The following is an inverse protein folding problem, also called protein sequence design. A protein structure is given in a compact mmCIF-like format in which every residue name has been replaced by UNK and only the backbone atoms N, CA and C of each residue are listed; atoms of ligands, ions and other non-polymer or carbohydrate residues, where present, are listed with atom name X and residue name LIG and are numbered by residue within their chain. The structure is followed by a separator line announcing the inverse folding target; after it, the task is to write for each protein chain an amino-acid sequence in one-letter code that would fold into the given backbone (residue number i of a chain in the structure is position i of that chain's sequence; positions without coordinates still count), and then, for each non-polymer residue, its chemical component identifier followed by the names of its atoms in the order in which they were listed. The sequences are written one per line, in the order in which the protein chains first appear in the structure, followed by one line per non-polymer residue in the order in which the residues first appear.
data_IF_625476902606
#
_entry.id   IF_625476902606
#
_cell.length_a   1.000
_cell.length_b   1.000
_cell.length_c   1.000
_cell.angle_alpha   90.00
_cell.angle_beta   90.00
_cell.angle_gamma   90.00
#
_symmetry.space_group_name_H-M   'P 1'
#
loop_
_entity.id
_entity.type
_entity.pdbx_description
1 polymer ?
#
# COMPACT_ATOMS: atom_id res chain seq x y z
N UNK A 1 -12.38 -6.88 9.98
CA UNK A 1 -12.13 -5.83 9.10
C UNK A 1 -10.99 -5.81 8.19
N UNK A 2 -11.44 -5.25 6.89
CA UNK A 2 -10.30 -5.10 6.28
C UNK A 2 -9.78 -3.44 6.43
N UNK A 3 -8.38 -3.65 6.62
CA UNK A 3 -7.31 -2.64 6.92
C UNK A 3 -7.08 -1.81 5.80
N UNK A 4 -7.78 -0.38 5.80
CA UNK A 4 -7.02 0.76 4.43
C UNK A 4 -6.64 1.71 5.52
N UNK A 5 -5.13 1.59 4.72
CA UNK A 5 -4.30 3.01 5.63
C UNK A 5 -4.17 4.39 4.40
N UNK A 6 -4.33 5.37 4.44
CA UNK A 6 -4.74 6.70 3.86
C UNK A 6 -3.67 7.59 4.27
N UNK A 7 -3.21 8.58 3.24
CA UNK A 7 -2.58 9.73 3.22
C UNK A 7 -2.70 10.54 2.13
N UNK A 8 -2.94 11.61 2.01
CA UNK A 8 -2.74 13.27 1.29
C UNK A 8 -1.35 14.00 1.64
N UNK A 9 -0.26 14.01 0.14
CA UNK A 9 0.43 14.59 0.68
C UNK A 9 0.48 15.90 -0.62
N UNK A 10 0.81 17.40 -0.17
CA UNK A 10 1.10 18.26 -0.95
C UNK A 10 2.19 19.06 -0.85
N UNK A 11 3.13 19.23 -2.03
CA UNK A 11 4.22 19.66 -2.17
C UNK A 11 4.22 21.47 -2.63
N UNK A 12 4.26 22.30 -2.05
CA UNK A 12 4.19 23.65 -2.25
C UNK A 12 2.79 23.82 -1.67
N UNK A 13 2.27 22.82 -0.58
CA UNK A 13 0.99 23.46 -0.16
C UNK A 13 0.59 25.04 -0.13
N UNK A 14 -0.70 25.23 -0.40
CA UNK A 14 -1.31 26.85 -0.35
C UNK A 14 -0.40 27.26 -1.37
N UNK A 15 0.63 27.47 -2.20
CA UNK A 15 1.05 28.03 -3.66
C UNK A 15 0.26 27.50 -4.87
N UNK A 16 0.67 28.97 -6.01
CA UNK A 16 0.25 28.38 -7.03
C UNK A 16 0.73 27.43 -8.04
N UNK A 17 1.77 26.91 -7.48
CA UNK A 17 2.37 25.81 -7.76
C UNK A 17 2.65 24.54 -6.99
N UNK A 18 1.45 24.10 -6.20
CA UNK A 18 0.91 23.32 -5.52
C UNK A 18 0.66 21.69 -6.30
N UNK A 19 1.40 20.99 -5.60
CA UNK A 19 1.01 19.69 -6.02
C UNK A 19 0.54 18.42 -5.55
N UNK A 20 -0.98 18.29 -5.68
CA UNK A 20 -1.20 17.05 -4.48
C UNK A 20 -0.97 15.50 -5.05
N UNK A 21 -1.35 14.81 -4.10
CA UNK A 21 -1.73 13.60 -4.28
C UNK A 21 -1.99 12.81 -3.35
N UNK A 22 -2.34 12.10 -3.29
CA UNK A 22 -3.25 10.47 -2.27
C UNK A 22 -2.41 8.79 -2.59
N UNK A 23 -2.94 8.36 -1.22
CA UNK A 23 -2.01 7.18 -1.32
C UNK A 23 -3.05 6.10 -0.34
N UNK A 24 -3.59 5.29 -1.08
CA UNK A 24 -4.26 4.00 -0.56
C UNK A 24 -3.44 2.84 -0.08
N UNK A 25 -2.89 2.28 1.48
CA UNK A 25 -2.34 0.93 1.13
C UNK A 25 -3.40 0.04 2.08
N UNK A 26 -3.20 -1.23 1.16
CA UNK A 26 -3.92 -2.25 1.75
C UNK A 26 -3.01 -3.37 2.02
N UNK A 27 -2.42 -3.73 4.08
CA UNK A 27 -2.08 -4.73 4.23
C UNK A 27 -2.34 -6.40 3.52
N UNK A 28 -3.58 -6.24 3.68
CA UNK A 28 -4.01 -7.63 2.91
C UNK A 28 -3.81 -7.89 1.53
N UNK A 29 -3.65 -7.09 0.97
CA UNK A 29 -3.97 -6.42 -0.49
C UNK A 29 -2.72 -6.08 -1.45
N UNK A 30 -1.55 -6.10 -0.92
CA UNK A 30 -0.60 -5.14 -1.11
C UNK A 30 -0.34 -4.57 -2.60
N UNK A 31 -0.40 -5.17 -3.43
CA UNK A 31 -0.53 -5.17 -5.07
C UNK A 31 -2.18 -4.14 -5.53
N UNK A 32 -3.15 -3.90 -4.41
CA UNK A 32 -3.65 -3.09 -5.12
C UNK A 32 -3.37 -1.99 -4.02
N UNK A 33 -2.38 -1.37 -3.98
CA UNK A 33 -2.28 -0.52 -3.17
C UNK A 33 -1.29 0.50 -4.03
N UNK A 34 -1.84 2.13 -3.94
CA UNK A 34 -1.27 2.76 -4.82
C UNK A 34 -1.17 4.40 -4.31
N UNK A 35 -0.16 5.32 -4.97
CA UNK A 35 -0.53 6.51 -5.10
C UNK A 35 -0.70 7.24 -6.36
N UNK A 36 -1.55 8.48 -5.99
CA UNK A 36 -1.76 8.99 -7.36
C UNK A 36 -1.87 10.42 -7.32
N UNK A 37 -1.60 11.15 -8.54
CA UNK A 37 -1.64 12.50 -8.46
C UNK A 37 -3.04 13.14 -7.80
N UNK A 38 -3.22 14.09 -7.37
CA UNK A 38 -4.61 14.88 -7.57
C UNK A 38 -4.80 15.64 -9.28
N UNK A 39 -6.03 15.18 -9.67
CA UNK A 39 -6.35 16.07 -10.61
C UNK A 39 -5.81 17.03 -10.65
N UNK A 40 -5.09 17.67 -11.94
CA UNK A 40 -4.71 18.94 -11.94
C UNK A 40 -5.31 20.56 -12.37
N UNK A 41 -6.87 20.21 -12.29
CA UNK A 41 -7.92 20.80 -12.28
C UNK A 41 -8.44 20.81 -10.89
N UNK A 42 -8.04 20.37 -10.11
CA UNK A 42 -8.90 20.33 -8.60
C UNK A 42 -8.27 21.21 -7.60
N UNK A 43 -8.23 20.83 -6.52
CA UNK A 43 -8.12 21.81 -5.04
C UNK A 43 -6.67 20.83 -4.56
N UNK A 44 -5.41 21.65 -4.58
CA UNK A 44 -4.15 21.20 -4.56
C UNK A 44 -3.71 20.93 -3.15
N UNK A 45 -4.45 21.35 -2.17
CA UNK A 45 -4.36 20.94 -0.87
C UNK A 45 -4.28 19.59 -0.08
N UNK A 46 -3.22 19.45 0.76
CA UNK A 46 -3.08 18.64 1.77
C UNK A 46 -4.53 17.77 2.33
N UNK A 47 -5.08 18.33 2.93
CA UNK A 47 -6.90 18.72 3.31
C UNK A 47 -7.54 17.70 1.94
N UNK A 48 -7.56 18.14 0.30
CA UNK A 48 -8.07 17.38 -0.21
C UNK A 48 -7.43 16.50 -0.16
N UNK A 49 -5.74 16.25 -0.74
CA UNK A 49 -5.53 15.07 -0.46
C UNK A 49 -6.07 13.72 0.38
N UNK A 50 -5.52 14.22 1.63
CA UNK A 50 -6.04 13.53 2.32
C UNK A 50 -7.74 12.86 2.47
N UNK A 51 -8.81 13.45 2.14
CA UNK A 51 -10.02 13.00 1.93
C UNK A 51 -10.10 12.42 0.78
N UNK A 52 -9.63 12.58 -0.77
CA UNK A 52 -9.32 11.90 -1.65
C UNK A 52 -8.88 10.29 -1.37
N UNK A 53 -7.59 10.46 -0.57
CA UNK A 53 -6.91 9.16 -0.27
C UNK A 53 -7.86 8.29 0.24
N UNK A 54 -8.79 8.73 0.90
CA UNK A 54 -9.67 7.77 1.63
C UNK A 54 -11.18 7.56 0.82
N UNK A 55 -11.63 8.84 -0.23
CA UNK A 55 -12.72 8.05 -1.17
C UNK A 55 -11.90 7.15 -1.65
N UNK A 56 -11.37 7.40 -3.07
CA UNK A 56 -10.48 6.56 -4.10
C UNK A 56 -9.79 5.08 -2.90
N UNK A 57 -9.55 5.19 -1.87
CA UNK A 57 -9.42 3.90 -1.51
C UNK A 57 -10.66 3.07 -1.01
N UNK A 58 -11.42 3.60 -0.50
CA UNK A 58 -12.74 2.90 -0.53
C UNK A 58 -13.68 2.24 -1.93
N UNK A 59 -13.55 3.16 -2.74
CA UNK A 59 -13.89 2.86 -4.37
C UNK A 59 -12.77 1.61 -4.97
N UNK A 60 -11.75 1.69 -4.56
CA UNK A 60 -10.89 0.81 -5.27
C UNK A 60 -11.25 -1.02 -4.92
N UNK A 61 -11.40 -0.86 -3.38
CA UNK A 61 -11.56 -1.89 -2.90
C UNK A 61 -13.40 -2.45 -3.51
N UNK A 62 -14.54 -1.47 -3.45
CA UNK A 62 -14.91 -2.00 -4.26
C UNK A 62 -15.27 -2.29 -5.81
N UNK A 63 -14.60 -1.73 -6.42
CA UNK A 63 -14.38 -1.78 -7.89
C UNK A 63 -13.84 -3.55 -8.23
N UNK A 64 -12.93 -3.97 -7.31
CA UNK A 64 -12.27 -5.58 -7.05
C UNK A 64 -13.26 -6.57 -6.37
N UNK A 65 -14.29 -5.74 -5.66
CA UNK A 65 -15.13 -6.63 -4.79
C UNK A 65 -14.73 -7.23 -3.97
N UNK A 66 -13.92 -6.34 -2.70
CA UNK A 66 -13.12 -6.85 -1.73
C UNK A 66 -13.92 -6.49 -0.46
N UNK A 67 -14.71 -5.39 -0.54
CA UNK A 67 -15.05 -5.20 0.69
C UNK A 67 -16.03 -6.84 1.80
N UNK A 68 -15.38 -6.78 2.67
CA UNK A 68 -15.69 -7.99 3.66
C UNK A 68 -16.82 -7.19 4.35
N UNK A 69 -17.87 -8.58 4.69
CA UNK A 69 -18.91 -8.25 6.07
C UNK A 69 -19.06 -7.53 6.72
N UNK A 70 -17.39 -8.10 7.14
CA UNK A 70 -17.15 -7.11 8.54
C UNK A 70 -16.99 -6.07 8.83
N UNK A 71 -16.80 -5.43 7.55
CA UNK A 71 -16.61 -4.13 7.06
C UNK A 71 -15.20 -3.60 6.84
N UNK A 72 -14.83 -2.38 7.18
CA UNK A 72 -13.86 -1.77 6.71
C UNK A 72 -12.76 -0.93 8.36
N UNK A 73 -11.95 -0.57 8.43
CA UNK A 73 -11.00 -0.05 9.55
C UNK A 73 -10.31 0.67 8.43
N UNK A 74 -10.32 1.98 8.79
CA UNK A 74 -10.26 3.22 7.87
C UNK A 74 -8.92 4.46 8.95
N UNK A 75 -7.93 3.94 8.19
CA UNK A 75 -6.39 4.50 9.43
C UNK A 75 -5.88 5.59 8.78
N UNK A 76 -6.02 6.31 8.73
CA UNK A 76 -5.19 8.02 8.87
C UNK A 76 -4.77 8.55 9.91
N UNK A 77 -3.43 9.61 9.96
CA UNK A 77 -3.02 10.84 10.61
C UNK A 77 -3.63 11.91 10.44
N UNK A 78 -4.76 12.15 9.33
CA UNK A 78 -5.53 13.29 9.21
C UNK A 78 -6.67 13.46 10.36
N UNK A 79 -6.70 14.30 11.31
CA UNK A 79 -7.33 14.30 12.28
C UNK A 79 -8.18 15.28 11.90
N UNK A 80 -8.25 15.90 11.04
CA UNK A 80 -8.82 16.89 10.09
C UNK A 80 -10.19 15.71 9.60
N UNK A 81 -9.42 14.40 8.57
CA UNK A 81 -10.57 14.23 7.86
C UNK A 81 -11.38 12.77 8.49
N UNK A 82 -10.75 12.76 9.55
CA UNK A 82 -11.58 11.80 10.63
C UNK A 82 -12.63 12.88 11.47
N UNK A 83 -12.17 14.13 12.00
CA UNK A 83 -13.16 14.84 12.50
C UNK A 83 -14.38 15.54 11.69
N UNK A 84 -14.23 15.45 10.33
CA UNK A 84 -14.90 16.07 9.03
C UNK A 84 -16.34 14.68 9.40
N UNK A 85 -15.99 13.58 8.86
CA UNK A 85 -16.21 12.65 8.76
C UNK A 85 -17.09 12.04 10.30
N UNK A 86 -16.93 12.13 10.93
CA UNK A 86 -17.27 11.72 12.38
C UNK A 86 -17.68 12.63 12.82
N UNK A 87 -17.10 13.56 13.48
CA UNK A 87 -17.91 14.95 14.56
C UNK A 87 -18.99 15.94 13.66
N UNK A 88 -17.95 16.47 12.95
CA UNK A 88 -18.78 17.58 12.11
C UNK A 88 -20.12 17.23 11.97
N UNK A 89 -19.64 16.49 10.10
CA UNK A 89 -20.80 16.19 9.64
C UNK A 89 -21.96 16.57 9.91
N UNK A 90 -22.42 15.94 11.04
CA UNK A 90 -24.22 15.62 11.72
C UNK A 90 -24.77 17.19 11.57
N UNK A 91 -23.85 18.12 12.17
CA UNK A 91 -23.81 19.56 12.65
C UNK A 91 -23.82 20.45 11.41
N UNK A 92 -22.69 19.79 10.28
CA UNK A 92 -22.75 20.48 8.78
C UNK A 92 -24.32 20.38 8.30
N UNK A 93 -24.71 18.75 8.31
CA UNK A 93 -25.96 18.48 7.41
C UNK A 93 -27.48 19.26 8.21
N UNK A 94 -27.30 19.37 9.66
CA UNK A 94 -28.46 20.27 10.11
C UNK A 94 -28.05 21.54 9.82
N UNK A 95 -27.50 22.01 9.34
CA UNK A 95 -26.87 23.53 9.28
C UNK A 95 -26.99 23.85 7.11
N UNK A 96 -27.37 22.96 6.65
CA UNK A 96 -27.08 23.06 5.19
C UNK A 96 -25.73 23.13 4.83
N UNK A 97 -24.20 22.43 5.17
CA UNK A 97 -23.64 22.75 5.00
C UNK A 97 -22.73 23.67 4.83
N UNK A 98 -23.48 24.66 5.88
CA UNK A 98 -22.51 25.73 6.64
C UNK A 98 -21.64 25.28 7.95
N UNK A 99 -20.50 26.18 8.37
CA UNK A 99 -19.64 26.52 9.45
C UNK A 99 -20.47 26.62 10.38
N UNK A 100 -19.93 27.02 11.71
CA UNK A 100 -21.04 27.56 13.01
C UNK A 100 -20.70 29.04 12.41
N UNK A 101 -19.98 29.80 11.80
CA UNK A 101 -19.80 30.97 10.83
C UNK A 101 -20.60 31.82 9.76
N UNK A 102 -21.31 30.62 9.36
CA UNK A 102 -22.43 30.47 8.17
C UNK A 102 -21.68 30.74 7.05
N UNK A 103 -20.15 30.25 7.04
CA UNK A 103 -19.81 30.08 5.55
C UNK A 103 -19.89 28.14 4.77
N UNK A 104 -19.82 28.09 3.50
CA UNK A 104 -19.91 27.01 3.09
C UNK A 104 -18.81 26.07 3.80
N UNK A 105 -18.91 24.50 3.54
CA UNK A 105 -17.83 23.61 4.05
C UNK A 105 -17.09 23.93 2.64
N UNK A 106 -15.82 23.73 2.91
CA UNK A 106 -15.17 23.80 1.69
C UNK A 106 -14.71 22.24 0.98
N UNK A 107 -15.14 21.23 1.80
CA UNK A 107 -14.83 19.50 1.06
C UNK A 107 -16.06 19.53 0.74
N UNK A 108 -17.26 20.09 0.73
CA UNK A 108 -18.82 19.29 1.08
C UNK A 108 -18.87 18.36 0.05
N UNK A 109 -18.18 17.93 -1.40
CA UNK A 109 -18.69 17.20 -2.13
C UNK A 109 -17.52 15.83 -1.55
N UNK A 110 -16.40 16.00 -1.61
CA UNK A 110 -15.83 15.08 -1.34
C UNK A 110 -16.21 14.18 0.16
N UNK A 111 -16.70 14.73 1.61
CA UNK A 111 -17.72 14.52 2.35
C UNK A 111 -18.59 13.66 2.08
N UNK A 112 -20.00 14.29 0.76
CA UNK A 112 -20.63 13.40 0.40
C UNK A 112 -20.54 12.55 0.09
N UNK A 113 -19.23 12.14 -1.09
CA UNK A 113 -19.25 10.90 -1.96
C UNK A 113 -18.57 10.26 -0.71
N UNK A 114 -17.48 10.49 -0.04
CA UNK A 114 -17.00 9.44 1.03
C UNK A 114 -18.35 8.72 1.77
N UNK A 115 -19.23 9.58 2.54
CA UNK A 115 -20.41 9.22 3.24
C UNK A 115 -21.23 8.14 2.69
N UNK A 116 -21.18 8.79 0.90
CA UNK A 116 -22.07 7.56 -0.43
C UNK A 116 -21.54 6.19 -0.11
N UNK A 117 -20.09 6.31 -0.38
CA UNK A 117 -19.21 5.06 -0.34
C UNK A 117 -19.34 4.19 1.01
N UNK A 118 -19.67 4.96 2.25
CA UNK A 118 -19.70 3.89 2.95
C UNK A 118 -21.28 3.81 3.05
N UNK A 119 -22.25 3.94 2.76
CA UNK A 119 -23.26 4.12 3.59
C UNK A 119 -23.59 2.06 3.06
N UNK A 120 -23.83 1.68 4.26
CA UNK A 120 -24.50 0.22 4.19
C UNK A 120 -23.11 -0.78 4.25
N UNK A 121 -21.77 -0.34 4.61
CA UNK A 121 -20.43 -0.71 5.13
C UNK A 121 -20.60 -0.70 6.50
N UNK A 122 -20.10 -1.64 7.36
CA UNK A 122 -19.75 -1.38 8.72
C UNK A 122 -18.41 -0.74 8.77
N UNK A 123 -18.01 0.03 9.33
CA UNK A 123 -16.95 0.93 8.92
C UNK A 123 -16.61 1.84 10.69
N UNK A 124 -14.89 1.73 11.01
CA UNK A 124 -14.22 2.46 11.95
C UNK A 124 -13.63 3.35 11.31
N UNK A 125 -12.92 5.02 11.48
CA UNK A 125 -11.81 5.47 11.24
C UNK A 125 -11.20 5.43 12.80
N UNK A 126 -9.93 4.94 12.32
CA UNK A 126 -8.23 5.27 13.53
C UNK A 126 -7.44 6.23 12.90
N UNK A 127 -7.38 7.07 14.35
CA UNK A 127 -6.28 8.08 14.17
C UNK A 127 -4.63 7.03 14.13
N UNK A 128 -3.94 6.89 13.53
CA UNK A 128 -2.41 6.50 13.62
C UNK A 128 -1.85 8.16 13.80
N UNK A 129 -0.86 7.77 14.72
CA UNK A 129 0.44 8.75 14.61
C UNK A 129 1.64 9.16 13.99
N UNK A 130 1.51 9.88 13.29
CA UNK A 130 2.10 10.06 12.02
C UNK A 130 3.89 10.10 12.59
N UNK A 131 4.80 9.58 12.00
CA UNK A 131 6.39 9.81 12.06
C UNK A 131 6.89 9.43 13.14
N UNK A 132 5.87 8.10 13.53
CA UNK A 132 6.60 7.28 15.30
C UNK A 132 8.20 6.61 15.00
N UNK A 133 8.40 6.17 13.65
CA UNK A 133 9.85 5.50 13.63
C UNK A 133 9.31 3.98 13.35
N UNK A 134 7.96 4.35 13.40
CA UNK A 134 7.20 2.64 12.89
C UNK A 134 7.69 1.38 14.13
N UNK A 135 7.49 1.83 15.39
CA UNK A 135 7.42 1.31 16.09
C UNK A 135 5.90 0.15 16.67
N UNK A 136 5.18 0.62 16.08
CA UNK A 136 3.77 -0.16 15.85
C UNK A 136 3.49 -0.55 14.34
N UNK A 137 2.16 -1.40 14.31
CA UNK A 137 2.26 -2.15 12.97
C UNK A 137 0.92 -1.06 12.28
N UNK A 138 0.63 -0.34 12.86
CA UNK A 138 -0.42 1.11 12.14
C UNK A 138 0.91 1.78 11.35
N UNK A 139 1.34 2.50 12.02
CA UNK A 139 2.68 3.50 12.26
C UNK A 139 3.05 3.20 10.86
N UNK A 140 3.80 1.73 11.04
CA UNK A 140 4.26 1.39 9.86
C UNK A 140 3.51 1.61 8.77
N UNK A 141 2.62 1.36 8.55
CA UNK A 141 1.38 0.69 7.33
C UNK A 141 1.02 3.00 6.42
N UNK A 142 0.96 3.52 7.87
CA UNK A 142 0.74 5.04 8.03
C UNK A 142 2.11 5.47 6.71
N UNK A 143 2.89 5.05 7.45
CA UNK A 143 4.57 5.28 6.69
C UNK A 143 4.69 5.16 4.98
N UNK A 144 3.89 4.06 4.85
CA UNK A 144 3.91 3.33 3.28
C UNK A 144 2.86 4.37 3.02
N UNK A 145 1.93 4.74 3.28
CA UNK A 145 0.82 6.12 2.82
C UNK A 145 1.40 6.91 2.35
N UNK A 146 2.12 7.51 3.38
CA UNK A 146 2.70 8.47 3.44
C UNK A 146 3.74 8.67 1.91
N UNK A 147 4.69 7.57 2.23
CA UNK A 147 6.05 7.18 0.76
C UNK A 147 5.18 7.20 -0.52
N UNK A 148 3.90 6.63 -0.36
CA UNK A 148 3.24 6.82 -2.00
C UNK A 148 3.04 7.67 -2.33
N UNK A 149 2.02 8.80 -1.34
CA UNK A 149 1.31 9.91 -1.58
C UNK A 149 2.46 11.23 -2.03
N UNK A 150 3.65 11.08 -1.32
CA UNK A 150 4.73 12.16 -1.38
C UNK A 150 5.51 11.87 -2.68
N UNK A 151 5.51 10.12 -3.03
CA UNK A 151 6.35 9.68 -4.56
C UNK A 151 5.23 10.30 -5.51
N UNK A 152 4.35 10.05 -5.49
CA UNK A 152 3.15 10.21 -6.71
C UNK A 152 3.65 11.84 -6.89
N UNK A 153 3.11 12.67 -5.85
CA UNK A 153 3.08 13.91 -5.68
C UNK A 153 4.47 14.54 -6.33
N UNK A 154 5.49 13.99 -6.04
CA UNK A 154 7.02 14.39 -7.17
C UNK A 154 7.10 14.03 -8.33
N UNK A 155 6.67 12.72 -8.61
CA UNK A 155 6.65 12.31 -10.06
C UNK A 155 5.40 12.66 -11.05
N UNK A 156 4.29 12.94 -10.46
CA UNK A 156 3.12 13.21 -11.00
C UNK A 156 2.26 12.37 -12.06
N UNK A 157 2.91 11.19 -11.33
CA UNK A 157 2.37 10.06 -11.91
C UNK A 157 1.77 9.05 -11.13
N UNK A 158 1.05 8.07 -11.49
CA UNK A 158 0.89 7.02 -10.36
C UNK A 158 1.72 5.78 -9.56
N UNK A 159 1.73 5.84 -9.28
CA UNK A 159 3.21 5.15 -8.23
C UNK A 159 2.44 3.78 -7.88
N UNK A 160 3.21 2.42 -7.66
CA UNK A 160 2.41 1.54 -7.32
C UNK A 160 3.59 0.82 -6.06
N UNK A 161 2.97 0.19 -5.46
CA UNK A 161 3.17 -0.78 -3.67
C UNK A 161 4.97 -1.31 -4.06
N UNK A 162 5.17 -2.06 -5.29
CA UNK A 162 5.87 -2.73 -5.67
C UNK A 162 7.29 -1.60 -5.87
N UNK A 163 7.18 -0.32 -6.55
CA UNK A 163 7.49 0.45 -6.65
C UNK A 163 8.61 1.12 -5.52
N UNK A 164 7.98 1.21 -4.15
CA UNK A 164 8.79 1.50 -3.09
C UNK A 164 9.46 0.31 -2.52
N UNK A 165 8.68 -0.67 -2.93
CA UNK A 165 9.50 -1.94 -2.32
C UNK A 165 11.12 -2.94 -2.87
N UNK A 166 10.83 -2.21 -4.39
CA UNK A 166 12.19 -2.45 -4.99
C UNK A 166 13.16 -1.36 -4.82
N UNK A 167 13.08 -0.07 -4.13
CA UNK A 167 14.12 0.78 -3.96
C UNK A 167 14.66 0.41 -2.64
N UNK A 168 13.76 -0.24 -1.67
CA UNK A 168 14.67 -1.23 -0.15
C UNK A 168 15.39 -2.03 -0.37
N UNK A 169 14.74 -3.20 -1.12
CA UNK A 169 15.15 -4.41 -1.75
C UNK A 169 16.82 -3.56 -2.51
N UNK A 170 16.74 -2.04 -3.21
CA UNK A 170 18.18 -1.93 -3.78
C UNK A 170 18.85 -1.25 -3.15
N UNK A 171 18.35 -0.98 -1.99
CA UNK A 171 19.47 0.41 -1.14
C UNK A 171 20.14 -0.63 0.08
N UNK A 172 19.50 -1.29 0.63
CA UNK A 172 20.19 -2.26 1.87
C UNK A 172 20.55 -3.60 1.66
N UNK A 173 19.79 -4.75 0.88
CA UNK A 173 20.47 -5.83 0.67
C UNK A 173 20.42 -6.83 -1.15
N UNK A 174 21.64 -6.67 -1.83
CA UNK A 174 21.82 -7.47 -2.86
C UNK A 174 20.66 -8.90 -2.62
N UNK A 175 19.97 -8.67 -3.68
CA UNK A 175 19.38 -10.29 -3.97
C UNK A 175 20.22 -11.35 -4.03
N UNK A 176 21.46 -11.16 -4.29
CA UNK A 176 22.39 -12.33 -3.31
C UNK A 176 22.66 -11.88 -1.82
N UNK A 177 22.60 -11.76 -1.40
CA UNK A 177 22.48 -11.51 0.32
C UNK A 177 21.07 -12.01 0.53
N UNK A 178 19.67 -11.55 -0.46
CA UNK A 178 18.67 -12.33 0.13
C UNK A 178 19.00 -14.02 -0.12
N UNK A 179 19.23 -14.54 -0.95
CA UNK A 179 19.21 -15.59 -1.69
C UNK A 179 20.36 -16.39 -0.93
N UNK A 180 21.65 -15.87 -0.48
CA UNK A 180 22.64 -16.45 0.17
C UNK A 180 22.46 -16.71 1.75
N UNK A 181 21.32 -16.46 1.88
CA UNK A 181 20.75 -16.59 3.42
C UNK A 181 19.94 -17.65 3.51
N UNK A 182 19.11 -17.73 2.44
CA UNK A 182 18.40 -18.76 2.67
C UNK A 182 18.78 -19.91 2.70
N UNK A 183 18.51 -21.26 3.54
CA UNK A 183 18.79 -22.68 4.33
C UNK A 183 18.85 -23.28 3.05
N UNK A 184 19.68 -23.96 2.32
CA UNK A 184 19.90 -25.33 1.34
C UNK A 184 18.83 -25.62 1.57
N UNK A 185 18.26 -26.52 3.01
CA UNK A 185 16.86 -27.19 3.09
C UNK A 185 15.96 -26.84 2.93
N UNK A 186 15.37 -25.56 2.94
CA UNK A 186 14.17 -25.06 2.03
C UNK A 186 14.27 -25.07 0.75
N UNK A 187 15.32 -25.20 -0.06
CA UNK A 187 15.54 -25.10 -1.50
C UNK A 187 15.01 -26.70 -2.14
N UNK A 188 14.01 -26.36 -3.10
CA UNK A 188 13.53 -27.21 -3.98
C UNK A 188 12.16 -28.00 -2.87
N UNK A 189 12.11 -28.00 -1.56
CA UNK A 189 10.75 -27.91 -1.18
C UNK A 189 9.39 -26.72 -1.30
N UNK A 190 8.45 -27.05 -1.50
CA UNK A 190 7.55 -26.19 -1.82
C UNK A 190 6.65 -25.77 -0.43
N UNK A 191 7.22 -24.19 -0.39
CA UNK A 191 6.62 -23.71 0.52
C UNK A 191 5.12 -22.88 0.57
N UNK A 192 4.68 -22.40 1.64
CA UNK A 192 3.33 -20.99 1.64
C UNK A 192 4.05 -20.11 1.11
N UNK A 193 3.12 -19.15 0.78
CA UNK A 193 3.77 -17.74 0.56
C UNK A 193 4.42 -17.52 1.95
N UNK A 194 3.30 -17.14 3.28
CA UNK A 194 3.98 -17.00 3.90
C UNK A 194 4.92 -17.59 4.86
N UNK A 195 5.38 -18.68 4.56
CA UNK A 195 6.65 -19.30 4.77
C UNK A 195 7.99 -18.98 4.17
N UNK A 196 7.67 -18.86 2.55
CA UNK A 196 8.70 -18.66 1.94
C UNK A 196 9.18 -16.99 2.72
N UNK A 197 8.73 -15.97 2.67
CA UNK A 197 8.67 -15.09 3.07
C UNK A 197 9.03 -14.86 4.66
N UNK A 198 8.99 -15.51 5.19
CA UNK A 198 9.83 -16.22 6.98
C UNK A 198 11.33 -16.44 6.56
N UNK A 199 11.03 -17.06 5.64
CA UNK A 199 12.30 -18.14 5.59
C UNK A 199 13.39 -16.94 4.48
N UNK A 200 12.71 -15.86 4.06
CA UNK A 200 13.84 -14.84 3.39
C UNK A 200 14.09 -14.22 4.54
N UNK A 201 13.30 -13.48 5.12
CA UNK A 201 13.30 -12.35 6.45
C UNK A 201 13.81 -12.74 7.53
N UNK A 202 13.99 -14.12 7.48
CA UNK A 202 14.89 -14.66 8.82
C UNK A 202 16.27 -14.16 8.70
N UNK A 203 16.98 -14.44 7.37
CA UNK A 203 18.43 -14.06 7.38
C UNK A 203 18.57 -12.60 6.98
N UNK A 204 17.79 -11.72 6.45
CA UNK A 204 17.44 -10.13 6.26
C UNK A 204 17.22 -9.09 7.66
N UNK A 205 18.79 -8.98 8.58
CA UNK A 205 18.11 -8.06 9.20
C UNK A 205 17.57 -6.98 9.54
N UNK A 206 17.65 -6.71 8.27
CA UNK A 206 17.02 -5.15 7.36
C UNK A 206 15.49 -5.05 7.43
N UNK A 207 14.76 -6.05 7.05
CA UNK A 207 13.32 -5.89 6.35
C UNK A 207 12.30 -6.38 7.76
N UNK A 208 11.22 -5.28 7.95
CA UNK A 208 10.32 -5.75 8.53
C UNK A 208 9.67 -7.37 8.01
N UNK A 209 9.50 -7.96 9.00
CA UNK A 209 8.73 -9.21 8.64
C UNK A 209 7.24 -9.65 8.35
N UNK A 210 6.53 -8.37 8.26
CA UNK A 210 5.20 -8.20 7.95
C UNK A 210 4.83 -7.91 6.76
N UNK A 211 5.54 -6.93 6.01
CA UNK A 211 5.03 -6.29 5.03
C UNK A 211 5.30 -6.68 3.51
N UNK A 212 5.84 -7.86 3.76
CA UNK A 212 6.63 -8.17 2.27
C UNK A 212 6.10 -9.62 1.02
N UNK A 213 4.71 -10.01 1.79
CA UNK A 213 4.08 -11.41 1.14
C UNK A 213 4.39 -11.30 -0.74
N UNK A 214 3.51 -10.81 -1.25
CA UNK A 214 2.94 -10.88 -2.64
C UNK A 214 3.88 -9.57 -3.52
N UNK A 215 4.12 -8.43 -2.85
CA UNK A 215 5.44 -7.47 -3.54
C UNK A 215 6.95 -8.13 -3.12
N UNK A 216 7.44 -8.61 -2.22
CA UNK A 216 8.65 -9.47 -2.05
C UNK A 216 9.13 -10.56 -2.92
N UNK A 217 8.07 -11.25 -3.36
CA UNK A 217 7.62 -12.49 -3.82
C UNK A 217 8.19 -12.16 -5.28
N UNK A 218 6.52 -10.66 -5.79
CA UNK A 218 6.70 -10.17 -6.84
C UNK A 218 8.48 -9.53 -7.52
N UNK A 219 9.12 -8.72 -6.82
CA UNK A 219 10.12 -8.36 -6.82
C UNK A 219 11.15 -9.67 -7.09
N UNK A 220 10.70 -10.58 -5.75
CA UNK A 220 12.10 -11.70 -6.28
C UNK A 220 12.08 -12.46 -7.56
N UNK A 221 10.67 -12.54 -7.65
CA UNK A 221 10.42 -13.35 -9.63
C UNK A 221 11.31 -12.14 -10.41
N UNK A 222 11.01 -11.05 -10.66
CA UNK A 222 11.73 -10.33 -11.44
C UNK A 222 13.39 -10.48 -11.51
N UNK A 223 13.66 -10.51 -10.48
CA UNK A 223 15.09 -10.52 -10.19
C UNK A 223 15.70 -11.67 -10.50
N UNK A 224 14.99 -12.60 -10.25
CA UNK A 224 15.65 -14.20 -10.11
C UNK A 224 15.54 -14.77 -11.54
N UNK A 225 14.39 -13.97 -12.30
CA UNK A 225 15.03 -14.52 -13.95
C UNK A 225 15.72 -14.15 -14.22
N UNK A 226 16.89 -13.22 -13.64
CA UNK A 226 17.75 -12.49 -14.55
C UNK A 226 19.43 -13.57 -14.06
N UNK A 227 18.80 -14.26 -12.81
CA UNK A 227 20.25 -15.52 -12.10
C UNK A 227 19.68 -16.52 -12.36
N UNK A 228 20.65 -17.46 -11.44
CA UNK A 228 20.43 -19.27 -11.58
C UNK A 228 19.26 -19.54 -11.14
N UNK A 229 18.70 -18.69 -10.20
CA UNK A 229 16.98 -19.45 -9.44
C UNK A 229 16.09 -19.30 -10.34
N UNK A 230 14.78 -20.15 -10.02
CA UNK A 230 13.28 -19.77 -10.77
C UNK A 230 12.48 -19.96 -9.44
N UNK A 231 11.62 -19.51 -9.64
CA UNK A 231 10.49 -19.50 -8.72
C UNK A 231 9.09 -20.03 -8.93
N UNK A 232 9.11 -21.76 -9.18
CA UNK A 232 7.82 -22.42 -9.29
C UNK A 232 6.54 -22.20 -8.36
N UNK A 233 5.76 -21.89 -8.77
CA UNK A 233 4.43 -21.57 -8.51
C UNK A 233 3.52 -23.09 -8.34
N UNK A 234 3.63 -23.55 -7.37
CA UNK A 234 2.67 -24.89 -6.92
C UNK A 234 1.54 -25.04 -5.86
N UNK A 235 1.44 -25.73 -5.43
CA UNK A 235 -0.04 -25.69 -4.54
C UNK A 235 0.74 -26.66 -3.02
N UNK A 236 -0.30 -26.64 -1.81
CA UNK A 236 0.20 -27.13 -1.12
C UNK A 236 -1.33 -27.44 -0.60
N UNK A 237 -1.74 -28.72 -0.56
CA UNK A 237 -3.29 -28.67 0.29
C UNK A 237 -4.16 -28.17 0.02
N UNK A 238 -4.34 -27.42 -1.57
CA UNK A 238 -4.96 -26.56 -2.52
C UNK A 238 -4.78 -25.16 -2.57
N UNK A 239 -3.68 -24.65 -1.60
CA UNK A 239 -2.92 -22.83 -1.46
C UNK A 239 -2.61 -22.93 -2.28
N UNK A 240 -2.01 -21.71 -2.59
CA UNK A 240 -0.79 -21.59 -3.45
C UNK A 240 0.48 -21.52 -2.34
N UNK A 241 1.40 -21.96 -3.46
CA UNK A 241 2.78 -22.00 -3.02
C UNK A 241 3.63 -21.96 -3.82
N UNK A 242 4.93 -21.68 -3.44
CA UNK A 242 6.36 -21.73 -4.01
C UNK A 242 7.23 -22.27 -3.64
N UNK A 243 8.13 -23.18 -4.95
CA UNK A 243 9.50 -23.63 -4.91
C UNK A 243 11.07 -22.91 -5.55
N UNK A 244 11.78 -22.61 -4.69
CA UNK A 244 12.84 -22.35 -4.85
C UNK A 244 13.86 -23.01 -6.18
N UNK A 245 13.73 -23.44 -7.08
CA UNK A 245 14.76 -23.74 -7.74
C UNK A 245 15.77 -23.25 -8.66
N UNK A 246 16.78 -24.07 -8.52
CA UNK A 246 18.44 -23.98 -9.35
C UNK A 246 18.06 -24.28 -10.57
N UNK A 247 18.28 -23.02 -11.26
CA UNK A 247 18.21 -23.51 -13.34
C UNK A 247 19.43 -24.17 -13.67
N UNK A 248 19.55 -25.08 -13.60
CA UNK A 248 20.19 -26.28 -14.54
C UNK A 248 20.78 -25.44 -15.87
N UNK A 249 21.85 -25.05 -15.77
CA UNK A 249 22.53 -24.42 -17.17
C UNK A 249 22.64 -25.89 -17.89
N UNK A 250 22.18 -26.50 -19.04
CA UNK A 250 22.06 -27.48 -19.79
C UNK A 250 23.09 -26.71 -20.41
N UNK A 251 24.17 -26.45 -20.51
CA UNK A 251 25.17 -26.45 -21.55
C UNK A 251 24.88 -27.20 -22.67
N UNK A 252 24.52 -27.04 -23.37
CA UNK A 252 24.58 -28.17 -24.93
C UNK A 252 25.88 -28.25 -25.44
N UNK A 253 26.92 -28.97 -25.04
CA UNK A 253 27.79 -28.98 -26.14
C UNK A 253 27.61 -29.82 -27.24
N UNK A 254 27.72 -28.92 -28.52
CA UNK A 254 27.50 -29.33 -29.75
C UNK A 254 28.32 -30.32 -29.63
N UNK A 255 28.04 -31.86 -29.52
CA UNK A 255 29.40 -32.46 -30.36
C UNK A 255 29.12 -32.68 -31.72
N UNK A 256 29.85 -31.73 -32.29
CA UNK A 256 30.41 -32.15 -33.62
C UNK A 256 31.02 -33.36 -34.23
N UNK A 257 30.38 -34.30 -34.82
CA UNK A 257 30.94 -35.26 -35.75
C UNK A 257 30.64 -35.03 -36.81
#
# INVERSE_FOLDING_TARGET
MLSIYTDGSSRNNGRKNSKGAYAAVYPSLPSESFGRPLPADGSQTNQTAELTGILEGIRALKGIGSIPSLGLRICTDSEYSINCLTKWVSGWKKRDWKTAEGKPVVHKVLLEEILKELEGVPHQFVHVRAHTGGEDTDSKWNDYADQLATKAAELGRPVKFEELVEKVVRTGTTADEVLSGIPLKIMGAPLSEADLVKAILANTASLDQKFLGAALISALKKTMNARAYDLEKTKIHGAAAYRLIEKTHLTIEKLDS
#
